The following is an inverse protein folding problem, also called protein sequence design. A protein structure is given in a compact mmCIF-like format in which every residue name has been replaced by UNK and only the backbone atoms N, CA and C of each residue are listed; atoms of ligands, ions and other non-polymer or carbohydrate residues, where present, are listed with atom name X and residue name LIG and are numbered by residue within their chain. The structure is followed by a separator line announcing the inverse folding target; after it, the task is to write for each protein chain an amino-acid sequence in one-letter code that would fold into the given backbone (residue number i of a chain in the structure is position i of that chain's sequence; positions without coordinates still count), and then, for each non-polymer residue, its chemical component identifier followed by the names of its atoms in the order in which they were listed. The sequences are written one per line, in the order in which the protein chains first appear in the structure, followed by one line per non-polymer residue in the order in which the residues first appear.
data_IF_790802665948
#
_entry.id   IF_790802665948
#
_cell.length_a   1.000
_cell.length_b   1.000
_cell.length_c   1.000
_cell.angle_alpha   90.00
_cell.angle_beta   90.00
_cell.angle_gamma   90.00
#
_symmetry.space_group_name_H-M   'P 1'
#
loop_
_entity.id
_entity.type
_entity.pdbx_description
1 polymer ?
#
# COMPACT_ATOMS: atom_id res chain seq x y z
N UNK A 1 -8.83 20.46 6.93
CA UNK A 1 -8.89 19.70 8.34
C UNK A 1 -8.25 19.85 8.79
N UNK A 2 -8.30 19.42 10.23
CA UNK A 2 -6.71 19.31 11.10
C UNK A 2 -6.98 17.79 12.02
N UNK A 3 -5.90 16.82 11.78
CA UNK A 3 -6.17 15.54 12.36
C UNK A 3 -6.55 16.09 13.72
N UNK A 4 -7.19 15.03 14.75
CA UNK A 4 -8.04 15.25 16.40
C UNK A 4 -6.36 15.04 17.12
N UNK A 5 -6.39 15.27 18.20
CA UNK A 5 -5.28 14.72 19.14
C UNK A 5 -5.42 13.68 19.29
N UNK A 6 -6.18 12.89 19.27
CA UNK A 6 -6.37 10.96 19.29
C UNK A 6 -5.49 10.88 18.50
N UNK A 7 -5.85 11.24 17.04
CA UNK A 7 -5.25 10.63 15.95
C UNK A 7 -3.82 10.87 15.84
N UNK A 8 -3.29 11.86 16.31
CA UNK A 8 -1.61 12.47 16.32
C UNK A 8 -1.25 11.52 17.57
N UNK A 9 -2.11 11.15 18.81
CA UNK A 9 -1.17 10.41 19.65
C UNK A 9 -1.54 8.96 19.90
N UNK A 10 -2.33 8.11 18.86
CA UNK A 10 -2.25 7.17 18.06
C UNK A 10 -1.08 6.75 16.85
N UNK A 11 -0.83 8.01 16.17
CA UNK A 11 0.72 7.45 15.63
C UNK A 11 1.46 7.52 15.99
N UNK A 12 2.14 8.47 17.31
CA UNK A 12 3.13 8.59 18.20
C UNK A 12 3.31 7.31 19.20
N UNK A 13 2.32 7.08 19.27
CA UNK A 13 2.03 5.34 20.38
C UNK A 13 2.40 4.63 19.46
N UNK A 14 2.48 4.52 17.79
CA UNK A 14 2.56 3.22 17.13
C UNK A 14 4.07 3.46 16.24
N UNK A 15 4.76 4.56 16.68
CA UNK A 15 5.92 5.08 15.37
C UNK A 15 6.85 3.77 15.67
N UNK A 16 6.70 3.17 16.50
CA UNK A 16 8.34 2.30 16.46
C UNK A 16 7.68 1.09 15.79
N UNK A 17 6.34 0.68 16.11
CA UNK A 17 5.71 -0.32 15.27
C UNK A 17 5.48 -0.24 13.66
N UNK A 18 5.52 1.02 13.41
CA UNK A 18 5.99 1.18 12.04
C UNK A 18 7.54 1.23 11.63
N UNK A 19 7.90 1.53 12.42
CA UNK A 19 9.69 1.18 11.68
C UNK A 19 10.32 -0.21 11.85
N UNK A 20 9.40 -1.12 12.76
CA UNK A 20 9.78 -2.33 12.83
C UNK A 20 8.88 -2.96 12.02
N UNK A 21 7.80 -2.45 11.45
CA UNK A 21 7.37 -2.87 10.11
C UNK A 21 8.05 -2.66 9.04
N UNK A 22 8.27 -1.40 8.90
CA UNK A 22 9.40 -1.12 7.37
C UNK A 22 10.66 -1.94 7.65
N UNK A 23 11.20 -2.28 9.10
CA UNK A 23 12.57 -3.27 8.99
C UNK A 23 12.46 -4.52 8.52
N UNK A 24 10.88 -5.16 8.29
CA UNK A 24 10.18 -6.10 8.38
C UNK A 24 10.10 -6.62 6.84
N UNK A 25 9.22 -5.77 6.56
CA UNK A 25 8.70 -5.73 5.17
C UNK A 25 9.33 -5.78 3.89
N UNK A 26 11.04 -4.55 4.75
CA UNK A 26 11.28 -3.71 3.77
C UNK A 26 12.67 -4.71 2.95
N UNK A 27 12.80 -6.35 3.75
CA UNK A 27 13.51 -6.98 3.73
C UNK A 27 13.10 -8.24 2.83
N UNK A 28 11.72 -7.84 2.86
CA UNK A 28 11.28 -9.46 1.76
C UNK A 28 11.38 -8.82 0.76
N UNK A 29 11.99 -9.42 -0.73
CA UNK A 29 12.28 -9.33 -1.98
C UNK A 29 10.80 -9.25 -2.70
N UNK A 30 10.57 -8.30 -3.57
CA UNK A 30 9.12 -8.04 -4.27
C UNK A 30 9.68 -7.39 -6.03
N UNK A 31 10.44 -7.91 -6.57
CA UNK A 31 10.66 -7.63 -8.34
C UNK A 31 9.40 -7.35 -8.65
N UNK A 32 9.24 -6.56 -9.48
CA UNK A 32 8.03 -6.56 -10.13
C UNK A 32 7.47 -8.01 -10.60
N UNK A 33 6.23 -8.47 -10.97
CA UNK A 33 5.71 -9.80 -11.17
C UNK A 33 6.09 -10.45 -10.31
N UNK A 34 6.66 -10.48 -9.03
CA UNK A 34 7.26 -11.47 -8.28
C UNK A 34 6.84 -11.07 -6.46
N UNK A 35 5.57 -10.47 -6.76
CA UNK A 35 5.28 -9.72 -5.44
C UNK A 35 4.79 -10.72 -4.62
N UNK A 36 4.79 -12.30 -4.54
CA UNK A 36 3.72 -13.50 -3.95
C UNK A 36 4.46 -13.03 -2.22
N UNK A 37 5.42 -12.97 -2.01
CA UNK A 37 5.75 -13.28 -0.83
C UNK A 37 5.53 -11.92 0.16
N UNK A 38 5.59 -10.53 -0.22
CA UNK A 38 4.83 -9.08 0.33
C UNK A 38 3.45 -9.08 0.65
N UNK A 39 3.00 -9.84 -1.10
CA UNK A 39 1.71 -10.12 -0.71
C UNK A 39 0.65 -10.56 -0.16
N UNK A 40 1.67 -12.00 0.57
CA UNK A 40 1.14 -12.72 1.56
C UNK A 40 1.66 -12.09 2.99
N UNK A 41 2.49 -11.79 2.99
CA UNK A 41 2.91 -11.06 4.09
C UNK A 41 1.91 -9.73 5.09
N UNK A 42 1.55 -8.87 3.92
CA UNK A 42 0.88 -7.70 4.34
C UNK A 42 -0.73 -8.09 4.51
N UNK A 43 -0.66 -9.31 3.88
CA UNK A 43 -2.75 -9.94 4.08
C UNK A 43 -2.99 -10.15 5.33
N UNK A 44 -1.51 -11.08 5.72
CA UNK A 44 -1.16 -12.02 7.11
C UNK A 44 -1.35 -10.96 8.28
N UNK A 45 -0.83 -10.23 8.02
CA UNK A 45 -0.20 -9.08 9.23
C UNK A 45 -1.55 -7.91 9.37
N UNK A 46 -2.39 -7.66 8.19
CA UNK A 46 -3.58 -6.99 8.29
C UNK A 46 -4.58 -8.28 8.92
N UNK A 47 -4.66 -9.43 8.91
CA UNK A 47 -5.79 -9.77 9.53
C UNK A 47 -5.31 -10.35 10.80
N UNK A 48 -3.91 -10.56 11.08
CA UNK A 48 -3.50 -10.09 12.43
C UNK A 48 -3.72 -8.68 13.02
N UNK A 49 -3.80 -7.48 12.19
CA UNK A 49 -4.37 -6.79 13.12
C UNK A 49 -6.24 -6.64 13.19
N UNK A 50 -6.94 -7.29 13.15
CA UNK A 50 -7.89 -7.44 13.14
C UNK A 50 -8.97 -7.55 11.55
N UNK A 51 -8.30 -7.22 10.70
CA UNK A 51 -8.96 -6.71 9.10
C UNK A 51 -10.18 -7.84 8.72
N UNK A 52 -10.66 -7.42 8.39
CA UNK A 52 -11.66 -9.10 7.64
C UNK A 52 -12.13 -8.35 6.38
N UNK A 53 -11.98 -9.52 5.75
CA UNK A 53 -12.48 -9.95 4.20
C UNK A 53 -11.20 -9.12 3.68
N UNK A 54 -9.97 -9.69 4.35
CA UNK A 54 -8.75 -9.17 3.46
C UNK A 54 -8.52 -10.53 2.30
N UNK A 55 -8.30 -9.68 1.33
CA UNK A 55 -7.92 -10.78 0.01
C UNK A 55 -6.79 -10.85 -0.52
N UNK A 56 -6.23 -11.55 -1.53
CA UNK A 56 -4.91 -11.22 -2.57
C UNK A 56 -5.60 -11.26 -4.06
N UNK A 57 -5.86 -10.83 -4.53
CA UNK A 57 -6.56 -10.99 -6.33
C UNK A 57 -5.70 -11.44 -6.86
N UNK A 58 -5.91 -11.62 -8.32
CA UNK A 58 -5.18 -12.56 -9.60
C UNK A 58 -4.03 -11.80 -10.19
N UNK A 59 -3.59 -10.55 -9.95
CA UNK A 59 -2.98 -9.36 -10.04
C UNK A 59 -1.88 -9.04 -8.96
N UNK A 60 -1.92 -9.97 -8.09
CA UNK A 60 -1.38 -9.96 -6.72
C UNK A 60 -1.75 -8.57 -6.00
N UNK A 61 -2.59 -8.21 -6.39
CA UNK A 61 -2.70 -7.04 -5.27
C UNK A 61 -3.70 -7.55 -3.70
N UNK A 62 -3.04 -6.77 -2.38
CA UNK A 62 -3.98 -7.62 -1.26
C UNK A 62 -4.61 -6.00 -1.11
N UNK A 63 -6.34 -6.39 -0.83
CA UNK A 63 -6.78 -5.68 -0.64
C UNK A 63 -7.54 -5.95 0.37
N UNK A 64 -7.78 -5.06 1.64
CA UNK A 64 -8.69 -4.52 2.59
C UNK A 64 -9.66 -3.99 2.15
N UNK A 65 -11.21 -4.45 2.21
CA UNK A 65 -12.58 -3.86 1.63
C UNK A 65 -13.06 -2.86 2.70
N UNK A 66 -13.65 -1.93 3.20
CA UNK A 66 -14.27 -1.48 4.06
C UNK A 66 -15.77 -0.57 4.10
N UNK A 67 -16.83 -1.18 4.43
CA UNK A 67 -18.07 -0.58 3.92
C UNK A 67 -18.41 -0.85 2.36
N UNK A 68 -17.56 -1.92 1.79
CA UNK A 68 -17.96 -1.62 0.66
C UNK A 68 -19.60 -2.74 0.51
N UNK A 69 -20.61 -2.14 -0.41
CA UNK A 69 -21.29 -3.28 -0.88
C UNK A 69 -21.11 -3.23 -2.33
N UNK A 70 -22.66 -3.73 -2.90
CA UNK A 70 -22.41 -4.01 -4.44
C UNK A 70 -22.43 -2.66 -5.08
N UNK A 71 -23.01 -1.90 -4.89
CA UNK A 71 -23.51 -0.43 -5.24
C UNK A 71 -23.10 0.91 -4.91
N UNK A 72 -22.45 1.11 -3.70
CA UNK A 72 -21.69 1.61 -3.27
C UNK A 72 -20.47 2.77 -4.21
N UNK A 73 -20.49 3.80 -3.97
CA UNK A 73 -19.38 4.53 -4.74
C UNK A 73 -17.76 4.07 -3.65
N UNK A 74 -17.03 4.35 -4.65
CA UNK A 74 -15.93 3.67 -3.42
C UNK A 74 -14.38 4.78 -3.67
N UNK A 75 -13.98 4.54 -2.53
CA UNK A 75 -12.63 5.28 -2.26
C UNK A 75 -11.54 4.26 -2.38
N UNK A 76 -10.18 4.57 -3.21
CA UNK A 76 -9.48 3.91 -3.04
C UNK A 76 -8.07 4.93 -2.46
N UNK A 77 -7.12 3.73 -2.09
CA UNK A 77 -6.49 4.09 -1.31
C UNK A 77 -5.14 3.38 -1.78
N UNK A 78 -3.88 3.57 -2.28
CA UNK A 78 -2.62 2.63 -2.73
C UNK A 78 -1.63 2.68 -2.46
N UNK A 79 -0.62 1.86 -2.46
CA UNK A 79 0.59 2.06 -1.93
C UNK A 79 1.39 0.95 -2.68
N UNK A 80 2.55 0.91 -3.41
CA UNK A 80 2.82 -0.07 -3.90
C UNK A 80 3.68 -1.38 -3.52
N UNK A 81 3.77 -2.55 -3.68
CA UNK A 81 4.51 -3.78 -2.94
C UNK A 81 5.69 -4.04 -3.50
N UNK A 82 6.00 -3.36 -5.06
CA UNK A 82 6.90 -4.34 -5.79
C UNK A 82 7.96 -2.70 -5.77
N UNK A 83 8.84 -3.98 -5.95
CA UNK A 83 10.72 -2.63 -6.52
C UNK A 83 11.30 -3.06 -7.28
N UNK A 84 12.25 -1.83 -8.00
CA UNK A 84 13.05 -2.42 -9.23
C UNK A 84 14.33 -3.18 -8.97
N UNK A 85 14.26 -3.68 -8.39
CA UNK A 85 15.85 -4.24 -7.81
C UNK A 85 15.28 -6.25 -8.30
N UNK A 86 16.12 -7.11 -8.75
CA UNK A 86 15.53 -8.05 -9.55
C UNK A 86 16.00 -9.18 -8.38
N UNK A 87 16.48 -8.80 -7.07
CA UNK A 87 16.74 -9.89 -6.03
C UNK A 87 15.59 -11.30 -5.67
N UNK A 88 15.72 -11.84 -5.53
CA UNK A 88 14.60 -13.11 -4.80
C UNK A 88 15.42 -13.34 -3.50
N UNK A 89 16.08 -13.11 -3.26
CA UNK A 89 16.61 -13.18 -1.86
C UNK A 89 16.28 -11.88 -0.68
N UNK A 90 16.74 -12.23 0.49
CA UNK A 90 16.34 -11.03 1.47
C UNK A 90 17.40 -9.73 0.98
N UNK A 91 16.72 -8.15 1.30
CA UNK A 91 17.46 -7.43 0.66
C UNK A 91 18.53 -6.82 1.50
N UNK A 92 18.94 -6.15 1.28
CA UNK A 92 20.50 -6.65 2.50
C UNK A 92 19.67 -4.22 2.84
N UNK A 93 19.53 -5.07 4.49
CA UNK A 93 19.41 -3.62 4.89
C UNK A 93 20.18 -3.41 6.15
N UNK A 94 20.65 -1.89 6.27
CA UNK A 94 21.77 -1.12 7.48
C UNK A 94 21.36 -0.09 8.23
N UNK A 95 21.02 0.52 8.91
CA UNK A 95 21.21 1.59 9.95
C UNK A 95 22.42 2.17 10.08
N UNK A 96 22.35 2.69 9.79
CA UNK A 96 23.39 4.22 9.80
C UNK A 96 23.35 5.65 9.77
N UNK A 97 23.87 6.03 11.22
CA UNK A 97 23.84 7.34 11.76
C UNK A 97 21.84 7.81 11.86
N UNK A 98 21.33 7.21 12.33
CA UNK A 98 20.00 6.99 12.16
C UNK A 98 19.06 7.05 10.85
N UNK A 99 19.55 6.48 10.25
CA UNK A 99 18.80 6.12 8.36
C UNK A 99 18.97 5.04 8.38
N UNK A 100 17.84 4.45 7.57
CA UNK A 100 17.37 3.12 7.41
C UNK A 100 18.21 3.13 6.03
N UNK A 101 18.63 2.23 5.37
CA UNK A 101 19.02 1.70 3.60
C UNK A 101 18.55 0.71 3.79
N UNK A 102 18.21 0.56 2.91
CA UNK A 102 17.17 -0.65 1.93
C UNK A 102 17.15 -0.90 0.56
N UNK A 103 17.22 -1.62 -0.66
CA UNK A 103 16.16 -1.31 -2.03
C UNK A 103 14.89 -1.45 -1.72
N UNK A 104 14.36 0.26 -2.31
CA UNK A 104 12.97 0.23 -2.43
C UNK A 104 12.38 0.60 -0.85
N UNK A 105 13.39 0.22 0.06
CA UNK A 105 12.94 1.36 1.44
C UNK A 105 11.79 2.54 1.23
N UNK A 106 12.09 3.26 0.59
CA UNK A 106 11.40 5.00 0.32
C UNK A 106 10.65 5.16 -1.37
N UNK A 107 10.56 3.88 -1.73
CA UNK A 107 10.41 3.63 -3.05
C UNK A 107 9.73 2.40 -3.29
N UNK A 108 8.64 1.87 -3.00
CA UNK A 108 7.31 2.77 -1.62
C UNK A 108 7.34 2.09 -0.71
N UNK A 109 8.12 0.76 0.05
CA UNK A 109 7.98 -0.01 0.93
C UNK A 109 7.33 1.42 1.86
N UNK A 110 8.21 2.59 2.48
CA UNK A 110 7.38 3.31 3.63
C UNK A 110 6.24 3.70 3.41
N UNK A 111 5.77 4.54 1.90
CA UNK A 111 4.17 4.34 2.34
C UNK A 111 3.26 3.66 1.92
N UNK A 112 3.48 2.01 1.85
CA UNK A 112 3.01 0.66 1.71
C UNK A 112 2.92 0.61 3.32
N UNK A 113 3.73 0.71 4.75
CA UNK A 113 3.63 0.56 5.70
C UNK A 113 2.71 1.76 6.32
N UNK A 114 3.30 3.33 6.36
CA UNK A 114 2.07 4.30 6.11
C UNK A 114 0.70 3.59 5.98
N UNK A 115 0.38 3.09 4.93
CA UNK A 115 -1.22 2.72 4.56
C UNK A 115 -1.58 1.46 5.30
N UNK A 116 -0.39 0.15 5.69
CA UNK A 116 -0.61 -0.38 6.63
C UNK A 116 -1.25 -0.15 8.10
N UNK A 117 -0.29 0.91 8.49
CA UNK A 117 -0.99 1.40 9.86
C UNK A 117 -2.04 2.40 9.66
N UNK A 118 -2.37 2.50 8.78
CA UNK A 118 -3.63 3.51 8.58
C UNK A 118 -4.92 2.45 8.23
N UNK A 119 -4.92 1.32 7.81
CA UNK A 119 -5.64 0.35 7.76
C UNK A 119 -6.02 -0.52 9.18
N UNK A 120 -4.41 -0.40 9.88
CA UNK A 120 -5.04 -1.11 11.08
C UNK A 120 -5.54 -0.24 12.16
N UNK A 121 -5.65 0.93 12.00
CA UNK A 121 -6.20 2.03 12.86
C UNK A 121 -7.92 2.06 12.58
N UNK A 122 -8.26 2.04 11.14
CA UNK A 122 -9.08 1.28 10.63
C UNK A 122 -10.01 0.37 10.96
N UNK A 123 -9.27 -0.66 11.16
CA UNK A 123 -9.39 -2.36 11.34
C UNK A 123 -9.85 -2.39 13.33
N UNK A 124 -8.82 -1.74 13.97
CA UNK A 124 -9.28 -1.84 15.21
C UNK A 124 -10.33 -0.66 15.97
N UNK A 125 -10.61 0.16 15.20
CA UNK A 125 -11.78 1.20 15.81
C UNK A 125 -12.91 0.52 14.52
N UNK A 126 -12.77 -0.30 14.05
CA UNK A 126 -14.05 -0.60 13.03
C UNK A 126 -14.70 0.90 12.58
N UNK A 127 -13.85 1.58 12.10
CA UNK A 127 -14.36 2.44 11.48
C UNK A 127 -14.95 2.02 10.32
N UNK A 128 -16.23 2.84 9.77
CA UNK A 128 -17.26 2.69 8.24
C UNK A 128 -17.13 3.65 7.75
N UNK A 129 -16.57 3.75 6.22
CA UNK A 129 -17.08 5.35 5.79
C UNK A 129 -18.25 5.56 5.59
N UNK A 130 -19.10 6.91 5.73
CA UNK A 130 -19.93 7.32 5.54
C UNK A 130 -20.61 7.32 4.01
N UNK A 131 -21.54 6.63 3.20
CA UNK A 131 -22.16 6.95 2.18
C UNK A 131 -20.96 6.28 0.75
N UNK A 132 -20.19 5.80 1.65
CA UNK A 132 -18.92 4.88 0.24
C UNK A 132 -18.35 3.78 0.88
N UNK A 133 -18.00 3.20 0.05
CA UNK A 133 -16.66 1.80 0.46
C UNK A 133 -15.52 2.60 0.64
N UNK A 134 -14.27 2.10 1.09
CA UNK A 134 -13.43 2.28 1.13
C UNK A 134 -12.46 1.18 0.79
N UNK A 135 -11.21 1.09 -0.25
CA UNK A 135 -10.34 0.03 -0.33
C UNK A 135 -8.96 0.33 -0.23
N UNK A 136 -8.33 -0.58 0.60
CA UNK A 136 -7.52 -0.04 1.03
C UNK A 136 -6.19 -0.82 0.39
N UNK A 137 -5.47 -1.02 -0.40
CA UNK A 137 -4.86 -1.55 -1.19
C UNK A 137 -3.55 -1.33 -1.20
N UNK A 138 -2.59 -2.64 -0.95
CA UNK A 138 -0.73 -2.95 -1.35
C UNK A 138 -0.77 -3.43 -2.56
N UNK A 139 -1.39 -2.90 -3.59
CA UNK A 139 -1.06 -2.68 -5.01
C UNK A 139 0.27 -3.43 -5.37
N UNK A 140 -0.07 -3.96 -7.00
CA UNK A 140 1.63 -4.90 -7.40
C UNK A 140 1.66 -4.00 -8.50
N UNK A 141 2.91 -4.57 -9.04
CA UNK A 141 2.91 -3.94 -10.72
C UNK A 141 2.85 -2.87 -11.13
N UNK A 142 3.46 -1.84 -9.86
CA UNK A 142 3.44 -0.07 -10.18
C UNK A 142 4.57 0.00 -11.08
N UNK A 143 5.89 -0.42 -10.75
CA UNK A 143 7.42 -0.49 -11.05
C UNK A 143 7.46 -0.72 -12.62
N UNK A 144 7.94 -0.31 -13.39
CA UNK A 144 8.80 -0.86 -14.64
C UNK A 144 8.50 -1.90 -15.69
N UNK A 145 8.14 -2.89 -15.31
CA UNK A 145 8.07 -4.27 -15.99
C UNK A 145 6.27 -4.84 -15.35
N UNK A 146 6.12 -4.51 -14.40
CA UNK A 146 4.83 -4.44 -13.22
C UNK A 146 3.84 -3.76 -14.74
N UNK A 147 3.77 -2.64 -15.39
CA UNK A 147 3.03 -2.12 -16.28
C UNK A 147 1.72 -1.20 -15.64
N UNK A 148 1.52 -1.20 -14.46
CA UNK A 148 0.87 -0.99 -13.28
C UNK A 148 -0.48 -2.17 -13.21
N UNK A 149 -0.04 -3.32 -13.57
CA UNK A 149 -0.82 -4.21 -13.43
C UNK A 149 -1.93 -4.08 -12.70
N UNK A 150 -1.28 -4.14 -10.92
CA UNK A 150 -2.72 -4.48 -9.97
C UNK A 150 -3.39 -2.49 -10.27
N UNK A 151 -2.61 -1.94 -10.44
CA UNK A 151 -3.61 -0.50 -10.83
C UNK A 151 -5.02 -1.12 -11.73
N UNK A 152 -4.35 -2.03 -12.88
CA UNK A 152 -5.21 -1.98 -14.22
C UNK A 152 -6.46 -3.20 -13.70
N UNK A 153 -5.79 -3.96 -12.73
CA UNK A 153 -6.81 -4.85 -12.55
C UNK A 153 -8.32 -3.58 -11.41
N UNK A 154 -7.67 -2.95 -10.64
CA UNK A 154 -8.76 -2.76 -9.65
C UNK A 154 -9.25 -1.54 -10.78
N UNK A 155 -9.13 -1.15 -11.59
CA UNK A 155 -10.00 -0.13 -12.35
C UNK A 155 -10.80 -0.87 -13.50
N UNK A 156 -10.27 -2.58 -13.80
CA UNK A 156 -11.08 -3.19 -14.47
C UNK A 156 -12.33 -3.59 -13.66
N UNK A 157 -11.82 -3.67 -12.07
CA UNK A 157 -13.21 -4.80 -11.74
C UNK A 157 -13.77 -3.28 -10.81
N UNK A 158 -13.42 -2.65 -10.69
CA UNK A 158 -14.10 -1.23 -9.85
C UNK A 158 -14.30 0.05 -10.15
N UNK A 159 -13.77 -0.06 -10.98
CA UNK A 159 -13.51 1.72 -12.06
C UNK A 159 -14.86 2.38 -12.03
N UNK A 160 -15.48 2.07 -12.13
CA UNK A 160 -16.91 2.37 -12.74
C UNK A 160 -17.62 3.34 -11.36
N UNK A 161 -17.29 2.63 -10.16
CA UNK A 161 -17.60 2.50 -8.74
C UNK A 161 -16.98 3.67 -7.92
N UNK A 162 -15.68 3.80 -8.89
CA UNK A 162 -14.43 4.67 -7.79
C UNK A 162 -14.77 6.04 -8.49
N UNK A 163 -14.71 6.44 -7.17
CA UNK A 163 -15.51 8.44 -7.33
C UNK A 163 -14.17 9.25 -6.91
N UNK A 164 -12.86 8.65 -6.24
CA UNK A 164 -11.81 8.99 -5.63
C UNK A 164 -10.69 7.99 -5.46
N UNK A 165 -9.38 8.23 -5.76
CA UNK A 165 -8.37 7.59 -6.36
C UNK A 165 -7.40 7.71 -5.52
N UNK A 166 -6.78 7.29 -4.58
CA UNK A 166 -5.78 7.93 -3.71
C UNK A 166 -4.27 6.96 -4.08
N UNK A 167 -3.32 7.38 -4.44
CA UNK A 167 -2.02 6.99 -4.68
C UNK A 167 -0.91 7.65 -3.62
N UNK A 168 -0.21 6.57 -2.47
CA UNK A 168 0.63 7.45 -2.09
C UNK A 168 2.30 6.97 -3.02
N UNK A 169 3.25 7.44 -3.16
CA UNK A 169 4.15 7.19 -4.10
C UNK A 169 5.23 8.59 -3.94
N UNK A 170 6.45 8.36 -3.98
CA UNK A 170 7.35 9.35 -4.34
C UNK A 170 7.59 10.40 -3.04
N UNK A 171 9.05 10.93 -3.03
CA UNK A 171 9.30 11.91 -1.67
C UNK A 171 8.73 13.22 -1.88
N UNK A 172 8.16 13.39 -0.37
CA UNK A 172 7.96 14.29 -0.25
C UNK A 172 6.09 14.92 0.29
N UNK A 173 6.07 15.96 0.63
CA UNK A 173 4.79 16.14 0.68
C UNK A 173 3.67 17.09 0.24
N UNK A 174 3.63 16.73 -1.22
CA UNK A 174 2.84 17.54 -2.44
C UNK A 174 1.92 16.55 -2.87
N UNK A 175 0.76 17.14 -3.09
CA UNK A 175 -0.14 16.20 -3.76
C UNK A 175 -0.52 16.90 -5.64
N UNK A 176 0.00 15.70 -6.13
CA UNK A 176 0.02 15.83 -8.12
C UNK A 176 -1.17 15.42 -7.59
N UNK A 177 -1.70 16.00 -8.60
CA UNK A 177 -3.53 16.17 -9.36
C UNK A 177 -3.73 16.35 -10.56
N UNK A 178 -2.43 15.89 -11.40
CA UNK A 178 -2.45 15.65 -12.58
C UNK A 178 -0.90 15.34 -13.61
N UNK A 179 -0.94 14.25 -14.05
CA UNK A 179 -0.21 13.26 -14.69
C UNK A 179 0.13 13.73 -16.06
N UNK A 180 1.02 13.28 -16.62
CA UNK A 180 1.22 12.93 -18.42
C UNK A 180 1.17 11.15 -18.23
N UNK A 181 0.65 10.96 -19.38
CA UNK A 181 0.80 9.55 -19.88
C UNK A 181 2.23 9.25 -20.25
N UNK A 182 2.64 7.88 -20.09
CA UNK A 182 3.78 7.40 -20.52
C UNK A 182 3.61 6.34 -21.34
N UNK A 183 4.75 6.01 -22.62
CA UNK A 183 4.94 4.79 -22.78
C UNK A 183 6.13 4.32 -23.29
N UNK A 184 6.10 2.79 -22.72
CA UNK A 184 8.13 2.15 -22.84
C UNK A 184 7.61 1.50 -24.28
N UNK A 185 9.04 1.66 -24.77
CA UNK A 185 8.82 0.30 -25.53
C UNK A 185 10.22 -0.57 -25.21
N UNK A 186 10.45 -1.14 -25.41
CA UNK A 186 11.31 -2.87 -25.70
C UNK A 186 12.35 -2.73 -26.95
N UNK A 187 13.33 -2.19 -27.27
CA UNK A 187 13.93 -2.39 -28.44
C UNK A 187 14.83 -3.42 -28.33
#
# INVERSE_FOLDING_TARGET
MKLTSDILQYVDNHAQEALDLLMELGKIPAPSNHEEKRAEFCKQWLEKQGAQGVYIDDALNVVYPVGCTEDNPLVVFMAHTDVVFPDTEELPMRVEDGKLYCPGIGDDTLHLVALLMCAKYVAENKLVPAGCGMLLIANSGEEGLGNLKGTRKIMEQFGSRIKEFITFDGPGTNIVNKAVGSKRYKV
#
